data_IF_968525811783
#
_entry.id   IF_968525811783
#
_cell.length_a   1.000
_cell.length_b   1.000
_cell.length_c   1.000
_cell.angle_alpha   90.00
_cell.angle_beta   90.00
_cell.angle_gamma   90.00
#
_symmetry.space_group_name_H-M   'P 1'
#
loop_
_entity.id
_entity.type
_entity.pdbx_description
1 polymer ?
#
# COMPACT_ATOMS: atom_id res chain seq x y z
N UNK A 1 5.02 59.32 10.48
CA UNK A 1 5.12 58.70 9.05
C UNK A 1 5.00 56.53 8.99
N UNK A 2 4.08 56.54 8.09
CA UNK A 2 3.76 54.85 8.92
C UNK A 2 4.30 54.35 7.87
N UNK A 3 4.76 53.02 8.05
CA UNK A 3 5.22 52.29 7.89
C UNK A 3 5.06 51.68 6.27
N UNK A 4 5.82 51.18 5.15
CA UNK A 4 5.48 51.01 3.84
C UNK A 4 4.37 49.60 3.03
N UNK A 5 3.64 49.58 2.29
CA UNK A 5 2.97 49.00 2.10
C UNK A 5 3.36 47.14 1.86
N UNK A 6 3.26 46.01 2.27
CA UNK A 6 3.55 45.11 1.59
C UNK A 6 2.74 44.65 0.63
N UNK A 7 3.19 44.40 -0.46
CA UNK A 7 3.03 44.05 -1.93
C UNK A 7 2.39 43.03 -1.80
N UNK A 8 1.30 42.77 -2.43
CA UNK A 8 0.43 41.53 -2.61
C UNK A 8 1.09 40.59 -3.94
N UNK A 9 1.35 39.66 -3.28
CA UNK A 9 2.25 38.63 -4.30
C UNK A 9 0.89 37.64 -5.32
N UNK A 10 0.51 38.18 -6.39
CA UNK A 10 -0.20 37.71 -6.97
C UNK A 10 0.86 36.25 -7.35
N UNK A 11 0.20 35.46 -7.12
CA UNK A 11 0.26 33.65 -7.54
C UNK A 11 -0.37 33.71 -8.90
N UNK A 12 0.18 34.16 -10.34
CA UNK A 12 -0.69 33.82 -11.55
C UNK A 12 -0.17 32.21 -11.44
N UNK A 13 -1.48 31.91 -11.35
CA UNK A 13 -1.83 30.20 -11.62
C UNK A 13 -1.06 30.47 -13.32
N UNK A 14 -0.31 29.03 -13.14
CA UNK A 14 0.20 28.86 -14.38
C UNK A 14 -1.37 28.21 -15.38
N UNK A 15 -1.47 28.30 -16.27
CA UNK A 15 -2.40 28.20 -17.34
C UNK A 15 -1.65 26.62 -17.30
N UNK A 16 -2.23 25.55 -17.62
CA UNK A 16 -2.02 24.42 -17.85
C UNK A 16 -2.76 25.11 -19.97
N UNK A 17 -1.68 24.32 -20.52
CA UNK A 17 -2.13 24.62 -21.66
C UNK A 17 -3.11 23.63 -22.19
N UNK A 18 -4.68 24.08 -22.49
CA UNK A 18 -5.38 23.48 -23.14
C UNK A 18 -5.13 23.01 -24.61
N UNK A 19 -4.54 21.69 -24.93
CA UNK A 19 -3.95 20.72 -26.02
C UNK A 19 -4.24 19.16 -26.33
N UNK A 20 -4.18 18.48 -24.88
CA UNK A 20 -4.23 17.42 -25.13
C UNK A 20 -6.27 17.00 -24.35
N UNK A 21 -6.29 16.14 -24.72
CA UNK A 21 -7.99 15.68 -23.99
C UNK A 21 -7.17 15.26 -22.43
N UNK A 22 -8.40 15.61 -21.78
CA UNK A 22 -7.55 15.37 -20.25
C UNK A 22 -8.58 14.01 -19.75
N UNK A 23 -7.84 12.69 -19.61
CA UNK A 23 -8.44 11.33 -19.48
C UNK A 23 -8.37 11.60 -17.98
N UNK A 24 -9.19 9.79 -18.09
CA UNK A 24 -9.56 9.47 -17.28
C UNK A 24 -8.66 8.61 -15.94
N UNK A 25 -8.73 8.71 -14.77
CA UNK A 25 -7.62 8.37 -13.77
C UNK A 25 -8.62 7.19 -13.04
N UNK A 26 -7.90 5.64 -12.73
CA UNK A 26 -8.41 4.75 -12.06
C UNK A 26 -7.14 4.59 -10.81
N UNK A 27 -8.22 4.73 -9.66
CA UNK A 27 -8.33 4.25 -8.32
C UNK A 27 -8.18 3.05 -7.84
N UNK A 28 -7.78 2.41 -7.34
CA UNK A 28 -7.77 0.98 -6.78
C UNK A 28 -7.48 0.69 -5.10
N UNK A 29 -8.88 0.04 -4.44
CA UNK A 29 -8.19 -0.18 -3.14
C UNK A 29 -8.93 -1.73 -3.04
N UNK A 30 -7.18 -2.46 -2.52
CA UNK A 30 -7.23 -3.91 -2.47
C UNK A 30 -7.15 -4.10 -0.42
N UNK A 31 -8.42 -4.05 -0.90
CA UNK A 31 -8.86 -4.08 0.85
C UNK A 31 -9.04 -5.81 1.52
N UNK A 32 -9.32 -6.13 2.70
CA UNK A 32 -9.52 -7.20 2.89
C UNK A 32 -10.79 -8.35 2.49
N UNK A 33 -11.79 -7.94 2.26
CA UNK A 33 -12.39 -8.56 1.46
C UNK A 33 -12.76 -8.41 -0.07
N UNK A 34 -12.20 -7.59 -1.05
CA UNK A 34 -12.51 -7.31 -2.01
C UNK A 34 -11.43 -6.26 -2.49
N UNK A 35 -10.98 -6.07 -3.84
CA UNK A 35 -10.87 -5.56 -4.95
C UNK A 35 -11.38 -4.48 -5.33
N UNK A 36 -11.82 -3.10 -4.99
CA UNK A 36 -12.02 -2.30 -5.86
C UNK A 36 -11.70 -1.45 -7.08
N UNK A 37 -12.58 -1.02 -7.64
CA UNK A 37 -11.86 0.04 -8.52
C UNK A 37 -12.85 0.93 -9.09
N UNK A 38 -12.49 2.62 -9.02
CA UNK A 38 -12.71 3.45 -8.97
C UNK A 38 -12.10 4.47 -10.14
N UNK A 39 -13.21 4.65 -11.80
CA UNK A 39 -12.84 5.23 -12.49
C UNK A 39 -13.01 6.90 -12.56
N UNK A 40 -12.10 7.85 -12.67
CA UNK A 40 -12.43 9.25 -12.03
C UNK A 40 -12.40 9.85 -13.36
N UNK A 41 -13.39 10.68 -14.06
CA UNK A 41 -13.06 11.69 -15.10
C UNK A 41 -12.68 13.25 -14.16
N UNK A 42 -11.75 13.25 -14.29
CA UNK A 42 -11.36 14.84 -13.23
C UNK A 42 -11.61 16.16 -14.07
N UNK A 43 -12.32 16.19 -15.59
CA UNK A 43 -12.27 17.05 -16.34
C UNK A 43 -14.02 17.81 -15.43
N UNK A 44 -14.67 16.70 -15.66
CA UNK A 44 -15.71 16.73 -14.89
C UNK A 44 -16.43 16.65 -13.06
N UNK A 45 -14.71 15.99 -12.93
CA UNK A 45 -15.75 15.80 -11.21
C UNK A 45 -16.37 14.55 -11.17
N UNK A 46 -16.34 13.85 -11.46
CA UNK A 46 -16.93 13.08 -11.85
C UNK A 46 -16.87 11.39 -11.75
N UNK A 47 -17.54 10.26 -11.45
CA UNK A 47 -17.21 9.11 -11.39
C UNK A 47 -17.85 8.44 -12.20
N UNK A 48 -16.84 7.89 -13.12
CA UNK A 48 -17.27 7.43 -14.55
C UNK A 48 -17.91 5.64 -14.47
N UNK A 49 -16.99 4.77 -13.38
CA UNK A 49 -17.29 3.41 -12.82
C UNK A 49 -17.11 3.12 -11.77
N UNK A 50 -17.13 2.16 -10.90
CA UNK A 50 -17.23 1.48 -10.16
C UNK A 50 -17.37 0.21 -10.00
N UNK A 51 -16.45 -0.63 -9.89
CA UNK A 51 -16.63 -1.95 -10.13
C UNK A 51 -15.65 -2.61 -8.55
N UNK A 52 -16.12 -4.19 -8.23
CA UNK A 52 -15.84 -4.64 -7.11
C UNK A 52 -15.60 -5.94 -7.36
N UNK A 53 -14.32 -6.76 -6.89
CA UNK A 53 -14.67 -7.99 -7.00
C UNK A 53 -14.43 -8.54 -5.68
N UNK A 54 -15.44 -9.46 -5.56
CA UNK A 54 -15.27 -9.76 -4.09
C UNK A 54 -14.65 -10.84 -3.66
N UNK A 55 -14.12 -11.58 -2.39
CA UNK A 55 -13.08 -12.28 -2.20
C UNK A 55 -13.86 -13.93 -2.15
N UNK A 56 -14.60 -13.69 -1.09
CA UNK A 56 -15.40 -14.66 -0.81
C UNK A 56 -16.25 -15.42 -2.31
N UNK A 57 -16.81 -13.98 -3.47
CA UNK A 57 -17.49 -14.99 -4.07
C UNK A 57 -16.84 -15.64 -4.97
N UNK A 58 -15.65 -15.19 -5.02
CA UNK A 58 -14.68 -16.08 -6.64
C UNK A 58 -13.84 -16.99 -6.09
N UNK A 59 -13.20 -16.70 -4.82
CA UNK A 59 -12.02 -17.33 -4.52
C UNK A 59 -12.16 -17.91 -2.81
N UNK A 60 -13.34 -18.32 -2.27
CA UNK A 60 -13.61 -18.61 -0.64
C UNK A 60 -13.26 -20.26 -0.91
N UNK A 61 -13.61 -21.19 -2.49
CA UNK A 61 -13.03 -22.58 -2.18
C UNK A 61 -11.93 -22.74 -2.52
N UNK A 62 -11.19 -21.98 -3.15
CA UNK A 62 -9.65 -22.05 -3.79
C UNK A 62 -8.46 -21.35 -2.65
N UNK A 63 -8.91 -20.59 -1.94
CA UNK A 63 -7.63 -20.29 -1.01
C UNK A 63 -8.47 -20.24 0.52
N UNK A 64 -9.76 -21.10 0.92
CA UNK A 64 -10.28 -21.29 2.19
C UNK A 64 -10.30 -19.88 2.99
N UNK A 65 -11.01 -19.01 1.99
CA UNK A 65 -11.20 -17.52 2.93
C UNK A 65 -12.97 -17.64 2.79
N UNK A 66 -12.71 -17.03 4.52
CA UNK A 66 -13.65 -16.22 4.82
C UNK A 66 -13.78 -14.75 5.02
N UNK A 67 -14.54 -14.31 4.19
CA UNK A 67 -14.45 -12.29 4.21
C UNK A 67 -12.87 -12.05 3.90
N UNK A 68 -12.31 -12.97 3.06
CA UNK A 68 -10.84 -12.57 2.04
C UNK A 68 -9.78 -13.01 3.16
N UNK A 69 -10.09 -13.39 4.59
CA UNK A 69 -9.19 -13.65 5.93
C UNK A 69 -8.74 -15.54 5.88
N UNK A 70 -7.80 -16.29 5.97
CA UNK A 70 -7.48 -17.28 6.13
C UNK A 70 -7.64 -17.32 7.91
N UNK A 71 -8.10 -17.91 8.41
CA UNK A 71 -7.80 -17.93 10.13
C UNK A 71 -7.02 -19.16 10.49
N UNK A 72 -5.74 -18.93 10.68
CA UNK A 72 -4.39 -19.75 11.14
C UNK A 72 -4.39 -20.69 12.68
N UNK A 73 -5.50 -19.56 13.24
CA UNK A 73 -5.72 -20.17 14.47
C UNK A 73 -4.59 -19.14 15.78
N UNK A 74 -5.10 -19.23 17.24
CA UNK A 74 -4.24 -18.41 18.09
C UNK A 74 -4.08 -17.12 17.86
N UNK A 75 -5.28 -16.44 17.23
CA UNK A 75 -5.39 -14.69 16.59
C UNK A 75 -4.04 -14.61 15.37
N UNK A 76 -3.58 -15.37 14.48
CA UNK A 76 -3.09 -15.46 13.11
C UNK A 76 -4.13 -15.38 12.16
N UNK A 77 -3.97 -14.20 11.73
CA UNK A 77 -5.20 -13.41 10.65
C UNK A 77 -4.17 -13.42 9.21
N UNK A 78 -4.58 -14.55 7.98
CA UNK A 78 -3.83 -14.23 6.73
C UNK A 78 -4.67 -13.99 5.65
N UNK A 79 -4.04 -13.66 4.28
CA UNK A 79 -4.90 -13.71 3.30
C UNK A 79 -3.70 -14.57 2.43
N UNK A 80 -4.38 -14.99 1.06
CA UNK A 80 -3.53 -15.16 0.01
C UNK A 80 -3.27 -14.18 -1.19
N UNK A 81 -1.64 -13.93 -1.07
CA UNK A 81 -0.98 -13.10 -2.23
C UNK A 81 -1.65 -13.60 -3.10
N UNK A 82 -1.91 -14.71 -3.98
CA UNK A 82 -2.16 -14.78 -5.32
C UNK A 82 -3.45 -14.48 -5.30
N UNK A 83 -4.34 -14.76 -4.89
CA UNK A 83 -5.64 -14.25 -4.49
C UNK A 83 -5.82 -12.66 -4.95
N UNK A 84 -5.05 -12.23 -4.55
CA UNK A 84 -5.04 -10.75 -4.83
C UNK A 84 -4.81 -10.13 -6.54
N UNK A 85 -3.91 -11.31 -6.87
CA UNK A 85 -3.04 -11.41 -8.29
C UNK A 85 -4.26 -11.62 -9.36
N UNK A 86 -5.08 -12.60 -8.87
CA UNK A 86 -5.78 -12.84 -9.62
C UNK A 86 -7.33 -11.93 -9.68
N UNK A 87 -7.51 -11.09 -8.16
CA UNK A 87 -8.57 -9.91 -8.24
C UNK A 87 -8.39 -8.63 -9.37
N UNK A 88 -6.72 -8.60 -8.99
CA UNK A 88 -6.45 -7.35 -10.01
C UNK A 88 -6.86 -7.80 -11.09
N UNK A 89 -6.43 -8.92 -11.50
CA UNK A 89 -6.81 -9.18 -12.75
C UNK A 89 -7.97 -9.22 -13.78
N UNK A 90 -9.11 -9.72 -12.45
CA UNK A 90 -10.18 -9.52 -12.84
C UNK A 90 -11.21 -8.30 -12.68
N UNK A 91 -10.37 -7.23 -11.86
CA UNK A 91 -10.97 -6.08 -11.87
C UNK A 91 -10.63 -5.49 -12.85
N UNK A 92 -9.54 -5.72 -13.65
CA UNK A 92 -9.32 -5.07 -14.88
C UNK A 92 -10.74 -6.06 -16.01
N UNK A 93 -10.84 -7.04 -15.67
CA UNK A 93 -11.99 -7.72 -16.69
C UNK A 93 -13.50 -6.77 -16.20
N UNK A 94 -13.28 -6.70 -15.21
CA UNK A 94 -14.90 -5.99 -14.85
C UNK A 94 -14.91 -4.31 -14.85
N UNK A 95 -13.94 -4.03 -14.86
CA UNK A 95 -14.15 -2.34 -15.80
C UNK A 95 -14.40 -2.62 -17.10
N UNK A 96 -13.22 -3.67 -18.18
CA UNK A 96 -14.10 -3.87 -19.81
C UNK A 96 -15.40 -4.17 -19.76
N UNK A 97 -16.23 -4.94 -19.01
CA UNK A 97 -17.47 -5.84 -18.53
C UNK A 97 -18.66 -4.79 -18.74
N UNK A 98 -18.09 -3.53 -17.80
CA UNK A 98 -18.63 -2.49 -17.44
C UNK A 98 -18.88 -1.04 -18.80
N UNK A 99 -18.02 -1.34 -19.42
CA UNK A 99 -17.57 -0.65 -20.78
C UNK A 99 -16.97 0.62 -20.61
N UNK A 100 -15.78 0.53 -20.08
CA UNK A 100 -14.96 0.99 -19.52
C UNK A 100 -14.10 1.41 -20.60
N UNK A 101 -13.41 2.34 -21.18
CA UNK A 101 -12.78 2.56 -22.11
C UNK A 101 -11.17 2.66 -21.60
N UNK A 102 -10.21 1.80 -21.05
CA UNK A 102 -9.40 1.53 -20.13
C UNK A 102 -8.46 2.52 -21.27
N UNK A 103 -8.02 2.62 -22.64
CA UNK A 103 -7.43 3.83 -23.26
C UNK A 103 -7.05 4.63 -22.65
N UNK A 104 -8.15 5.17 -22.30
CA UNK A 104 -8.47 6.62 -21.67
C UNK A 104 -7.61 6.96 -20.43
N UNK A 105 -7.55 5.30 -19.62
CA UNK A 105 -6.82 5.56 -18.18
C UNK A 105 -5.44 6.19 -18.57
N UNK A 106 -4.97 7.72 -17.59
CA UNK A 106 -3.68 8.17 -18.02
C UNK A 106 -2.61 7.52 -16.83
N UNK A 107 -3.87 7.58 -15.64
CA UNK A 107 -2.78 6.97 -14.86
C UNK A 107 -3.69 6.15 -13.67
N UNK A 108 -2.73 5.15 -12.92
CA UNK A 108 -3.02 4.47 -12.39
C UNK A 108 -2.69 4.85 -10.57
N UNK A 109 -3.27 4.38 -9.92
CA UNK A 109 -2.56 4.58 -8.13
C UNK A 109 -4.09 3.83 -6.96
N UNK A 110 -3.64 3.70 -5.72
CA UNK A 110 -4.42 3.46 -5.11
C UNK A 110 -3.94 3.14 -3.85
N UNK A 111 -4.84 2.41 -2.80
CA UNK A 111 -4.98 1.89 -1.29
C UNK A 111 -4.36 -0.22 -1.35
N UNK A 112 -3.70 -0.36 -0.84
CA UNK A 112 -4.28 -1.62 0.42
C UNK A 112 -4.25 -1.48 2.05
N UNK A 113 -5.06 -2.53 2.03
CA UNK A 113 -4.87 -2.66 3.48
C UNK A 113 -3.87 -2.12 4.21
N UNK A 114 -3.99 -1.77 4.98
CA UNK A 114 -2.55 -1.80 6.42
C UNK A 114 -1.71 -2.87 6.44
N UNK A 115 -0.15 -2.43 6.59
CA UNK A 115 0.24 -3.56 7.96
C UNK A 115 0.67 -4.59 7.03
N UNK A 116 0.20 -5.40 6.25
CA UNK A 116 -0.06 -6.55 5.67
C UNK A 116 1.09 -7.07 4.81
N UNK A 117 1.73 -7.90 4.90
CA UNK A 117 2.90 -8.22 4.19
C UNK A 117 3.42 -9.22 3.34
N UNK A 118 3.90 -8.72 2.38
CA UNK A 118 3.90 -10.11 0.79
C UNK A 118 5.63 -10.70 1.01
N UNK A 119 5.68 -11.90 0.86
CA UNK A 119 7.14 -12.74 1.10
C UNK A 119 7.82 -12.77 -0.49
N UNK A 120 8.07 -12.12 -0.86
CA UNK A 120 8.63 -12.84 -2.26
C UNK A 120 10.39 -13.31 -2.47
N UNK A 121 10.51 -14.29 -3.47
CA UNK A 121 11.57 -15.05 -3.46
C UNK A 121 12.40 -14.00 -4.79
N UNK A 122 13.75 -14.94 -5.03
CA UNK A 122 14.60 -14.05 -6.08
C UNK A 122 14.01 -14.11 -7.68
N UNK A 123 13.05 -15.16 -7.81
CA UNK A 123 12.32 -15.12 -9.31
C UNK A 123 11.79 -13.62 -9.42
N UNK A 124 11.03 -13.58 -8.40
CA UNK A 124 9.93 -12.26 -8.17
C UNK A 124 10.11 -11.08 -9.80
N UNK A 125 11.26 -10.67 -9.59
CA UNK A 125 11.60 -9.76 -10.11
C UNK A 125 11.85 -10.16 -11.99
N UNK A 126 12.00 -11.25 -11.81
CA UNK A 126 12.33 -11.42 -13.65
C UNK A 126 11.06 -12.11 -14.20
N UNK A 127 10.15 -12.59 -12.79
CA UNK A 127 8.72 -12.98 -13.28
C UNK A 127 7.66 -11.77 -13.60
N UNK A 128 7.61 -11.01 -12.47
CA UNK A 128 6.92 -9.39 -13.39
C UNK A 128 7.63 -8.96 -14.76
N UNK A 129 8.93 -8.82 -14.66
CA UNK A 129 9.33 -8.09 -15.89
C UNK A 129 8.72 -8.71 -16.85
N UNK A 130 8.47 -10.38 -17.11
CA UNK A 130 8.31 -11.33 -18.09
C UNK A 130 6.86 -11.75 -18.33
N UNK A 131 5.77 -10.75 -17.65
CA UNK A 131 4.69 -10.99 -17.68
C UNK A 131 4.00 -11.13 -19.49
N UNK A 132 3.49 -11.93 -20.14
CA UNK A 132 3.37 -12.48 -21.11
C UNK A 132 2.05 -12.05 -21.20
N UNK A 133 1.13 -11.50 -21.89
CA UNK A 133 -0.48 -11.07 -22.23
C UNK A 133 -1.59 -12.51 -22.49
N UNK A 134 -0.58 -13.26 -23.36
CA UNK A 134 -1.52 -14.02 -23.70
C UNK A 134 -1.77 -15.57 -22.48
N UNK A 135 -1.27 -15.05 -21.34
CA UNK A 135 -1.85 -16.45 -20.03
C UNK A 135 -2.23 -15.52 -18.89
N UNK A 136 -2.78 -16.10 -18.32
CA UNK A 136 -3.16 -15.71 -16.70
C UNK A 136 -2.13 -15.03 -16.10
N UNK A 137 -2.20 -14.43 -15.42
CA UNK A 137 -1.58 -13.61 -14.32
C UNK A 137 -1.14 -14.42 -13.17
N UNK A 138 -1.69 -15.17 -12.40
CA UNK A 138 -1.79 -15.69 -11.42
C UNK A 138 -0.83 -17.37 -11.89
N UNK A 139 -0.87 -17.61 -12.95
CA UNK A 139 -0.30 -18.79 -13.47
C UNK A 139 1.63 -18.37 -13.85
N UNK A 140 1.28 -17.22 -13.71
CA UNK A 140 2.67 -16.79 -14.08
C UNK A 140 4.01 -16.08 -12.65
N UNK A 141 2.75 -16.20 -11.64
CA UNK A 141 3.50 -15.56 -10.47
C UNK A 141 3.24 -16.21 -8.95
N UNK A 142 2.21 -17.62 -9.17
CA UNK A 142 2.51 -18.44 -8.64
C UNK A 142 3.37 -19.31 -7.82
N UNK A 143 4.91 -19.39 -8.51
CA UNK A 143 5.80 -19.36 -8.10
C UNK A 143 6.92 -18.50 -6.96
N UNK A 144 6.61 -17.24 -7.49
CA UNK A 144 7.21 -16.03 -6.56
C UNK A 144 7.01 -15.73 -5.77
N UNK A 145 6.06 -16.68 -4.52
CA UNK A 145 6.19 -16.43 -2.91
C UNK A 145 6.94 -17.31 -2.41
N UNK A 146 7.80 -16.63 -1.65
CA UNK A 146 8.44 -17.57 -0.50
C UNK A 146 7.66 -17.79 0.30
N UNK A 147 6.45 -17.57 0.88
CA UNK A 147 5.48 -18.03 2.11
C UNK A 147 4.43 -17.46 1.47
N UNK A 148 3.44 -19.00 1.28
CA UNK A 148 1.91 -19.36 0.69
C UNK A 148 1.03 -18.13 1.44
N UNK A 149 1.26 -17.66 2.60
CA UNK A 149 0.31 -16.64 2.77
C UNK A 149 1.08 -15.13 3.40
N UNK A 150 0.13 -14.45 3.56
CA UNK A 150 0.43 -12.84 3.94
C UNK A 150 -0.59 -12.74 5.38
N UNK A 151 0.24 -11.97 6.48
CA UNK A 151 -0.39 -11.69 7.57
C UNK A 151 -0.50 -10.12 7.26
N UNK A 152 -2.37 -10.08 7.97
CA UNK A 152 -3.09 -9.11 7.53
C UNK A 152 -3.15 -8.04 8.57
N UNK A 153 -4.36 -6.72 8.45
CA UNK A 153 -4.09 -6.33 9.51
C UNK A 153 -4.90 -6.56 10.73
N UNK A 154 -5.32 -8.06 10.87
CA UNK A 154 -6.27 -8.25 11.86
C UNK A 154 -5.67 -9.16 13.00
N UNK A 155 -4.27 -9.34 12.40
CA UNK A 155 -3.42 -10.44 13.12
C UNK A 155 -2.93 -9.68 14.80
N UNK A 156 -3.65 -10.40 15.77
CA UNK A 156 -2.95 -10.54 17.10
C UNK A 156 -1.67 -11.18 17.77
N UNK A 157 -1.22 -11.94 16.89
CA UNK A 157 -0.47 -12.96 17.37
C UNK A 157 0.77 -12.46 17.88
N UNK A 158 1.59 -11.59 17.47
CA UNK A 158 3.01 -10.87 17.85
C UNK A 158 3.31 -10.05 19.04
N UNK A 159 2.14 -10.15 20.02
CA UNK A 159 2.83 -9.36 21.26
C UNK A 159 4.49 -9.52 21.80
N UNK A 160 4.59 -10.71 22.15
CA UNK A 160 6.05 -10.93 21.90
C UNK A 160 6.85 -10.50 21.48
N UNK A 161 6.85 -10.57 20.17
CA UNK A 161 7.92 -9.87 18.73
C UNK A 161 7.38 -8.23 19.16
N UNK A 162 6.22 -7.83 19.50
CA UNK A 162 6.41 -6.23 19.80
C UNK A 162 7.05 -6.04 20.91
N UNK A 163 7.31 -6.87 22.06
CA UNK A 163 8.14 -6.72 23.09
C UNK A 163 9.73 -6.58 22.75
N UNK A 164 9.90 -7.50 22.11
CA UNK A 164 11.30 -8.09 21.57
C UNK A 164 11.73 -6.71 20.80
N UNK A 165 11.08 -6.18 19.94
CA UNK A 165 11.34 -4.69 18.93
C UNK A 165 11.28 -3.85 19.69
N UNK A 166 10.43 -3.15 20.51
CA UNK A 166 10.55 -2.15 21.70
C UNK A 166 12.08 -2.21 22.51
N UNK A 167 12.50 -3.73 22.91
CA UNK A 167 13.49 -3.64 23.54
C UNK A 167 14.65 -3.56 23.00
N UNK A 168 14.81 -3.94 21.62
CA UNK A 168 15.71 -3.51 20.70
C UNK A 168 16.19 -2.07 20.40
N UNK A 169 15.57 -1.54 20.35
CA UNK A 169 15.35 0.53 19.84
C UNK A 169 15.65 1.02 21.42
N UNK A 170 15.45 0.53 22.77
CA UNK A 170 15.98 0.98 23.66
C UNK A 170 14.46 1.17 24.85
N UNK A 171 13.57 0.85 24.42
CA UNK A 171 12.14 0.98 24.80
C UNK A 171 10.95 1.14 23.98
N UNK A 172 9.55 0.67 24.42
CA UNK A 172 8.48 1.48 23.80
C UNK A 172 8.53 2.91 23.71
N UNK A 173 8.82 3.53 24.42
CA UNK A 173 9.35 4.87 24.21
C UNK A 173 10.21 5.73 23.07
N UNK A 174 11.45 5.24 22.91
CA UNK A 174 12.25 5.13 21.79
C UNK A 174 12.18 5.09 20.47
N UNK A 175 10.96 3.65 20.47
CA UNK A 175 10.07 3.14 18.96
C UNK A 175 9.47 4.36 18.80
N UNK A 176 8.67 5.02 19.98
CA UNK A 176 7.31 5.61 19.73
C UNK A 176 7.87 6.92 19.03
N UNK A 177 8.96 7.58 19.68
CA UNK A 177 10.18 8.48 18.93
C UNK A 177 10.20 8.43 17.33
N UNK A 178 11.21 7.41 17.35
CA UNK A 178 11.55 6.75 16.14
C UNK A 178 10.74 6.81 14.75
N UNK A 179 9.50 5.56 15.26
CA UNK A 179 8.89 5.36 14.62
C UNK A 179 6.76 6.18 13.97
N UNK A 180 6.76 6.84 15.00
CA UNK A 180 5.22 7.81 15.44
C UNK A 180 4.52 7.10 15.73
N UNK A 181 4.94 5.76 16.46
CA UNK A 181 3.93 4.80 16.72
C UNK A 181 4.55 3.76 17.83
N UNK A 182 3.76 3.29 18.51
CA UNK A 182 4.26 1.97 19.63
C UNK A 182 4.18 1.01 18.79
N UNK A 183 4.64 -0.42 19.27
CA UNK A 183 4.48 -1.55 18.85
C UNK A 183 3.26 -1.98 19.27
N UNK A 184 2.84 -2.45 17.63
CA UNK A 184 1.41 -3.49 17.77
C UNK A 184 1.23 -4.90 16.85
N UNK A 185 0.78 -5.45 17.30
CA UNK A 185 0.65 -7.05 16.92
C UNK A 185 0.31 -6.88 15.01
N UNK A 186 -0.45 -5.95 14.66
CA UNK A 186 -0.48 -6.38 13.33
C UNK A 186 0.53 -5.82 13.08
N UNK A 187 1.71 -4.63 13.07
CA UNK A 187 2.44 -3.93 12.42
C UNK A 187 3.30 -4.65 11.59
N UNK A 188 3.68 -4.35 10.36
CA UNK A 188 4.90 -5.35 9.31
C UNK A 188 5.87 -5.66 10.21
N UNK A 189 6.76 -4.75 11.54
CA UNK A 189 7.97 -4.85 11.67
C UNK A 189 7.80 -6.50 12.71
N UNK A 190 6.50 -6.52 13.96
CA UNK A 190 6.14 -7.64 14.38
C UNK A 190 6.42 -8.99 13.85
N UNK A 191 5.49 -8.98 12.39
CA UNK A 191 5.04 -9.91 11.66
C UNK A 191 6.58 -10.45 10.97
N UNK A 192 7.10 -9.56 10.26
CA UNK A 192 8.37 -9.94 9.73
C UNK A 192 9.18 -10.64 10.95
N UNK A 193 9.25 -10.28 11.77
CA UNK A 193 10.48 -10.60 13.03
C UNK A 193 9.67 -12.34 13.64
N UNK A 194 8.23 -12.29 13.85
CA UNK A 194 7.26 -13.39 13.54
C UNK A 194 8.21 -14.50 13.38
N UNK A 195 8.00 -14.26 11.39
CA UNK A 195 8.01 -15.18 10.52
C UNK A 195 9.60 -15.86 10.39
N UNK A 196 10.50 -14.73 10.27
CA UNK A 196 11.96 -15.14 10.73
C UNK A 196 12.30 -15.89 11.78
N UNK A 197 11.21 -15.79 12.91
CA UNK A 197 11.88 -16.78 14.13
C UNK A 197 10.96 -18.19 13.62
N UNK A 198 9.71 -17.89 13.24
CA UNK A 198 8.85 -19.66 13.07
C UNK A 198 9.48 -20.69 11.83
N UNK A 199 9.82 -19.30 10.24
CA UNK A 199 9.40 -20.34 9.48
C UNK A 199 11.16 -19.82 8.63
N UNK A 200 12.32 -20.54 9.23
CA UNK A 200 13.91 -19.94 8.78
C UNK A 200 13.91 -20.49 7.31
N UNK A 201 13.63 -21.52 6.85
CA UNK A 201 13.40 -21.66 5.62
C UNK A 201 12.99 -20.87 4.65
N UNK A 202 11.65 -20.46 4.43
CA UNK A 202 10.67 -19.65 3.74
C UNK A 202 11.58 -18.15 3.91
N UNK A 203 12.05 -17.97 5.39
CA UNK A 203 12.75 -16.49 5.44
C UNK A 203 13.81 -16.84 4.66
N UNK A 204 14.92 -17.81 4.60
CA UNK A 204 16.11 -18.22 4.00
C UNK A 204 16.09 -17.48 2.37
N UNK A 205 14.38 -17.98 1.56
CA UNK A 205 14.39 -17.83 0.36
C UNK A 205 13.62 -16.40 0.01
N UNK A 206 12.98 -15.69 1.02
CA UNK A 206 13.03 -14.47 0.73
C UNK A 206 13.59 -13.58 0.53
N UNK A 207 13.81 -12.67 -1.24
CA UNK A 207 14.39 -11.86 -1.16
C UNK A 207 14.01 -10.28 -1.12
N UNK A 208 12.58 -9.85 -1.71
CA UNK A 208 12.06 -9.04 -1.25
C UNK A 208 10.47 -9.20 -0.12
N UNK A 209 10.22 -8.34 0.58
CA UNK A 209 9.39 -7.96 1.79
C UNK A 209 8.39 -7.16 0.52
N UNK A 210 7.14 -6.50 0.76
CA UNK A 210 6.52 -5.61 -0.07
C UNK A 210 5.23 -5.57 0.89
N UNK A 211 4.77 -4.45 1.48
CA UNK A 211 3.50 -4.11 1.64
C UNK A 211 2.24 -4.12 0.63
N UNK A 212 0.58 -4.83 0.82
CA UNK A 212 -0.12 -5.17 -0.06
C UNK A 212 -0.31 -4.24 -1.30
N UNK A 213 0.09 -2.87 -0.43
CA UNK A 213 0.12 -1.41 -1.42
C UNK A 213 1.18 -1.63 -2.52
N UNK A 214 2.35 -1.37 -1.89
CA UNK A 214 3.11 -1.97 -3.08
C UNK A 214 3.12 -2.65 -3.75
N UNK A 215 2.99 -3.97 -3.74
CA UNK A 215 2.92 -5.41 -4.34
C UNK A 215 1.77 -5.00 -4.99
N UNK A 216 0.87 -4.75 -4.93
CA UNK A 216 -0.30 -4.13 -6.10
C UNK A 216 0.27 -2.94 -7.25
N UNK A 217 1.02 -2.02 -6.32
CA UNK A 217 1.90 -1.46 -7.85
C UNK A 217 2.84 -2.14 -8.45
N UNK A 218 3.46 -2.84 -8.02
CA UNK A 218 4.15 -3.74 -8.47
C UNK A 218 3.95 -4.76 -9.75
N UNK A 219 2.19 -5.59 -9.54
CA UNK A 219 1.98 -5.77 -10.58
C UNK A 219 1.48 -5.11 -11.70
N UNK A 220 0.76 -4.17 -11.29
CA UNK A 220 1.14 -3.66 -12.16
C UNK A 220 2.04 -2.42 -13.41
N UNK A 221 3.18 -1.83 -12.17
CA UNK A 221 4.27 -1.93 -13.03
C UNK A 221 5.13 -3.05 -14.04
N UNK A 222 5.35 -4.23 -13.46
CA UNK A 222 5.81 -4.96 -14.16
C UNK A 222 7.26 -5.14 -13.88
N UNK A 223 7.48 -4.79 -12.30
CA UNK A 223 8.70 -4.39 -11.58
C UNK A 223 7.90 -4.23 -10.05
N UNK A 224 9.46 -4.58 -9.05
CA UNK A 224 9.02 -4.86 -7.74
C UNK A 224 8.99 -2.70 -7.46
N UNK A 225 8.23 -2.12 -7.06
CA UNK A 225 7.82 -0.97 -6.11
C UNK A 225 8.02 -0.85 -4.76
N UNK A 226 9.10 -0.04 -4.36
CA UNK A 226 8.88 0.66 -2.97
C UNK A 226 7.74 0.82 -2.77
N UNK A 227 7.53 0.93 -1.03
CA UNK A 227 6.69 0.97 0.03
C UNK A 227 6.80 2.65 0.23
N UNK A 228 5.44 3.44 -0.31
CA UNK A 228 5.64 4.71 0.29
C UNK A 228 5.50 5.24 1.66
N UNK A 229 5.86 6.67 1.93
CA UNK A 229 6.37 7.25 3.56
C UNK A 229 4.69 6.58 4.34
N UNK A 230 3.55 6.92 3.83
CA UNK A 230 1.98 6.61 4.39
C UNK A 230 2.00 5.27 4.56
N UNK A 231 2.23 4.46 3.63
CA UNK A 231 1.85 2.58 4.20
C UNK A 231 2.96 2.51 5.32
N UNK A 232 4.21 3.05 4.80
CA UNK A 232 5.49 2.76 5.23
C UNK A 232 5.57 3.08 6.91
N UNK A 233 4.82 4.28 7.15
CA UNK A 233 4.48 4.50 8.52
C UNK A 233 4.06 3.55 9.50
N UNK A 234 3.23 2.24 9.28
CA UNK A 234 2.48 1.34 9.55
C UNK A 234 3.24 -0.04 10.13
N UNK A 235 4.64 0.58 9.97
CA UNK A 235 5.15 -0.81 9.86
C UNK A 235 6.10 -1.15 11.03
N UNK A 236 6.66 0.09 11.77
CA UNK A 236 7.32 0.17 13.44
C UNK A 236 9.10 0.14 12.51
N UNK A 237 9.48 0.38 11.36
CA UNK A 237 10.58 0.38 10.51
C UNK A 237 11.26 1.34 10.17
N UNK A 238 10.10 2.69 9.41
CA UNK A 238 10.32 3.47 8.90
C UNK A 238 10.48 5.19 10.12
N UNK A 239 11.41 5.31 9.71
CA UNK A 239 11.78 6.94 11.00
C UNK A 239 10.83 8.19 10.52
N UNK A 240 9.72 8.37 11.34
CA UNK A 240 8.58 8.81 11.03
C UNK A 240 9.34 10.44 10.43
N UNK A 241 10.36 11.08 10.54
CA UNK A 241 10.77 11.91 10.38
C UNK A 241 11.71 12.63 8.95
N UNK A 242 12.54 11.27 8.85
CA UNK A 242 13.51 11.22 7.49
C UNK A 242 12.70 10.90 6.62
N UNK A 243 11.16 9.78 6.79
CA UNK A 243 11.05 9.03 5.64
C UNK A 243 11.51 8.23 4.69
N UNK A 244 12.34 7.30 5.37
CA UNK A 244 13.30 6.08 5.08
C UNK A 244 13.23 5.64 5.91
N UNK A 245 13.85 4.18 5.88
CA UNK A 245 13.83 2.87 6.83
C UNK A 245 14.51 3.41 7.77
N UNK A 246 14.70 3.49 9.07
CA UNK A 246 15.49 3.38 10.25
C UNK A 246 16.18 1.95 10.54
N UNK A 247 17.46 1.88 10.35
CA UNK A 247 18.26 0.85 10.23
C UNK A 247 18.20 0.55 11.88
N UNK A 248 18.48 1.46 12.80
CA UNK A 248 17.94 0.66 14.33
C UNK A 248 16.48 -0.01 14.24
N UNK A 249 15.52 0.63 14.08
CA UNK A 249 14.40 -0.43 13.88
C UNK A 249 14.59 -1.62 12.85
N UNK A 250 15.10 -1.84 11.74
CA UNK A 250 15.71 -2.75 11.30
C UNK A 250 16.21 -3.68 11.76
N UNK A 251 17.35 -3.34 12.11
CA UNK A 251 18.63 -3.94 13.57
C UNK A 251 17.21 -5.27 14.54
N UNK A 252 16.56 -4.44 15.05
CA UNK A 252 15.69 -4.92 15.81
C UNK A 252 15.03 -6.03 15.46
N UNK A 253 13.94 -5.37 14.48
CA UNK A 253 13.19 -6.32 13.62
C UNK A 253 13.95 -7.65 13.31
N UNK A 254 15.08 -8.27 12.48
CA UNK A 254 15.72 -8.71 12.04
C UNK A 254 16.78 -8.54 10.99
N UNK A 255 17.75 -9.55 11.42
CA UNK A 255 19.48 -9.27 11.16
C UNK A 255 19.03 -8.89 9.56
N UNK A 256 19.93 -8.03 9.33
CA UNK A 256 20.22 -7.51 7.42
C UNK A 256 18.67 -7.36 6.94
N UNK A 257 17.78 -7.09 7.48
CA UNK A 257 16.14 -6.61 6.71
C UNK A 257 16.47 -5.90 5.71
N UNK A 258 17.66 -4.86 6.12
CA UNK A 258 17.33 -3.54 4.69
C UNK A 258 17.62 -4.44 3.26
N UNK A 259 18.20 -5.66 3.14
CA UNK A 259 18.47 -5.98 2.00
C UNK A 259 17.12 -6.64 1.49
N UNK A 260 15.68 -6.86 2.13
CA UNK A 260 14.98 -7.62 1.85
C UNK A 260 13.53 -6.19 1.60
N UNK A 261 14.32 -5.11 2.00
CA UNK A 261 12.83 -3.94 1.16
C UNK A 261 13.93 -3.09 0.35
N UNK A 262 13.13 -2.52 -0.44
CA UNK A 262 13.27 -1.68 -1.46
C UNK A 262 13.55 -0.04 -0.56
N UNK A 263 14.31 0.68 -1.09
CA UNK A 263 13.90 2.28 -0.81
C UNK A 263 12.49 2.76 -0.70
N UNK A 264 12.46 3.60 0.50
CA UNK A 264 11.40 4.23 0.45
C UNK A 264 11.06 5.15 -0.67
N UNK A 265 9.53 5.08 -1.46
CA UNK A 265 8.97 5.04 -2.72
C UNK A 265 9.13 6.66 -2.20
N UNK A 266 9.22 7.71 -3.34
CA UNK A 266 8.69 9.31 -3.20
C UNK A 266 7.47 9.09 -3.92
N UNK A 267 6.45 9.28 -3.10
CA UNK A 267 4.18 8.92 -3.05
C UNK A 267 4.05 9.64 -4.13
N UNK A 268 4.87 11.38 -4.55
CA UNK A 268 4.24 11.86 -5.69
C UNK A 268 4.82 11.86 -6.96
N UNK A 269 5.79 10.09 -6.87
CA UNK A 269 6.98 10.23 -8.21
C UNK A 269 6.44 9.19 -8.81
N UNK A 270 5.97 9.39 -10.11
CA UNK A 270 5.86 8.33 -11.36
C UNK A 270 6.36 7.24 -11.30
N UNK A 271 6.02 6.19 -10.81
CA UNK A 271 6.71 4.64 -10.70
C UNK A 271 7.47 4.29 -12.62
N UNK A 272 6.87 4.14 -13.35
CA UNK A 272 6.69 4.36 -14.72
C UNK A 272 5.39 3.99 -15.67
N UNK A 273 5.57 3.83 -17.13
CA UNK A 273 4.53 3.02 -17.30
C UNK A 273 3.84 1.92 -17.17
N UNK A 274 2.46 1.50 -16.91
CA UNK A 274 1.87 0.17 -16.75
C UNK A 274 2.43 -0.83 -17.74
N UNK A 275 2.53 -2.20 -17.06
CA UNK A 275 3.41 -3.17 -18.07
C UNK A 275 2.72 -3.56 -19.27
N UNK A 276 3.08 -3.74 -20.17
CA UNK A 276 2.53 -4.43 -21.36
C UNK A 276 1.56 -5.41 -21.26
N UNK A 277 2.00 -6.12 -20.63
CA UNK A 277 0.72 -7.03 -20.26
C UNK A 277 -0.28 -6.35 -20.48
N UNK A 278 -0.85 -5.44 -19.27
CA UNK A 278 -2.15 -4.57 -19.25
C UNK A 278 -2.63 -4.34 -20.34
N UNK A 279 -1.72 -3.56 -21.19
CA UNK A 279 -1.93 -3.07 -22.46
C UNK A 279 -2.40 -4.20 -23.38
N UNK A 280 -2.03 -5.10 -23.73
CA UNK A 280 -2.15 -6.33 -24.73
C UNK A 280 -3.31 -6.82 -24.06
N UNK A 281 -3.32 -7.34 -22.94
CA UNK A 281 -4.60 -8.39 -22.65
C UNK A 281 -6.23 -7.32 -22.21
N UNK A 282 -5.90 -6.29 -21.25
CA UNK A 282 -6.95 -5.64 -21.08
C UNK A 282 -6.97 -4.08 -22.13
N UNK A 283 -6.27 -3.64 -22.68
CA UNK A 283 -6.14 -2.69 -23.79
C UNK A 283 -5.88 -0.88 -22.56
N UNK A 284 -5.34 -1.47 -21.46
CA UNK A 284 -5.08 -0.27 -21.10
C UNK A 284 -4.07 0.71 -22.16
N UNK A 285 -3.62 2.08 -22.23
CA UNK A 285 -2.73 2.54 -23.05
C UNK A 285 -1.25 2.41 -22.78
N UNK A 286 -0.31 2.74 -23.49
CA UNK A 286 0.91 2.26 -23.23
C UNK A 286 1.75 3.60 -23.01
N UNK A 287 0.77 4.81 -22.64
CA UNK A 287 1.14 6.11 -21.81
C UNK A 287 0.72 5.94 -20.32
N UNK A 288 -0.20 5.03 -19.91
CA UNK A 288 -0.98 5.18 -18.82
C UNK A 288 0.76 5.44 -17.94
N UNK A 289 0.18 5.57 -17.02
CA UNK A 289 1.15 5.76 -15.52
C UNK A 289 0.72 4.97 -14.26
N UNK A 290 2.16 4.62 -13.89
CA UNK A 290 1.57 4.00 -12.64
C UNK A 290 2.54 4.86 -11.41
N UNK A 291 1.33 5.15 -10.26
CA UNK A 291 2.10 5.41 -8.88
C UNK A 291 2.56 4.88 -7.71
N UNK A 292 2.88 5.21 -7.28
CA UNK A 292 3.07 4.24 -5.91
C UNK A 292 1.69 4.05 -5.17
N UNK A 293 1.57 3.11 -4.64
CA UNK A 293 0.24 3.13 -3.81
C UNK A 293 0.58 3.17 -2.59
N UNK A 294 -0.50 3.73 -1.63
CA UNK A 294 -0.41 3.73 0.09
C UNK A 294 -1.29 3.13 0.83
N UNK A 295 -1.32 3.32 2.29
CA UNK A 295 -1.90 2.57 2.73
C UNK A 295 -3.90 3.12 2.31
N UNK A 296 -4.89 2.09 3.21
CA UNK A 296 -6.28 2.54 3.07
C UNK A 296 -6.53 3.91 3.86
N UNK A 297 -5.72 3.97 5.06
CA UNK A 297 -5.89 4.60 5.78
C UNK A 297 -5.13 6.36 5.55
N UNK A 298 -4.11 6.45 4.71
CA UNK A 298 -3.53 7.59 4.09
C UNK A 298 -4.61 8.10 3.20
N UNK A 299 -4.74 7.25 2.31
CA UNK A 299 -5.60 7.31 1.13
C UNK A 299 -7.14 7.84 1.06
N UNK A 300 -7.46 7.78 2.09
CA UNK A 300 -8.80 7.92 2.96
C UNK A 300 -9.22 9.45 3.43
N UNK A 301 -8.20 9.16 4.18
CA UNK A 301 -7.75 10.87 4.57
C UNK A 301 -7.32 12.07 3.10
N UNK A 302 -6.83 11.76 2.55
CA UNK A 302 -7.01 12.60 1.07
C UNK A 302 -7.72 12.81 0.16
N UNK A 303 -8.86 11.66 0.07
CA UNK A 303 -9.89 11.29 -0.35
C UNK A 303 -11.15 12.08 0.27
N UNK A 304 -10.98 12.40 1.40
CA UNK A 304 -12.20 12.93 2.38
C UNK A 304 -11.64 14.49 2.18
N UNK A 305 -10.07 14.72 1.74
CA UNK A 305 -10.03 16.22 1.88
C UNK A 305 -9.00 16.86 2.72
N UNK A 306 -8.96 15.98 3.66
CA UNK A 306 -8.31 16.02 5.02
C UNK A 306 -6.57 16.76 4.83
N UNK A 307 -6.17 17.82 3.61
CA UNK A 307 -4.61 17.49 3.23
C UNK A 307 -4.17 18.64 4.14
N UNK A 308 -4.68 19.73 4.81
CA UNK A 308 -4.64 20.75 5.48
C UNK A 308 -4.94 20.31 6.88
N UNK A 309 -3.94 21.41 7.90
CA UNK A 309 -3.89 21.00 9.32
C UNK A 309 -4.88 21.99 10.03
N UNK A 310 -5.39 21.13 10.72
CA UNK A 310 -6.96 21.85 11.33
C UNK A 310 -7.74 20.93 10.32
N UNK A 311 -7.79 20.41 9.67
CA UNK A 311 -9.50 19.37 9.44
C UNK A 311 -9.12 18.08 10.30
N UNK A 312 -10.67 17.62 10.65
CA UNK A 312 -10.46 16.28 11.35
C UNK A 312 -11.60 15.62 10.60
N UNK A 313 -11.77 14.08 10.73
CA UNK A 313 -12.97 13.65 10.02
C UNK A 313 -12.73 12.28 11.38
N UNK A 314 -14.24 12.24 11.63
CA UNK A 314 -14.41 11.31 12.72
C UNK A 314 -15.36 10.09 11.98
N UNK A 315 -14.82 8.84 11.77
CA UNK A 315 -15.81 7.71 11.28
C UNK A 315 -16.22 6.98 12.50
N UNK A 316 -17.22 6.51 12.45
CA UNK A 316 -18.31 6.02 13.19
C UNK A 316 -18.85 4.88 12.91
N UNK A 317 -18.19 3.59 13.95
CA UNK A 317 -18.79 2.13 12.96
C UNK A 317 -18.45 1.51 14.67
N UNK A 318 -18.53 0.35 14.54
CA UNK A 318 -18.29 -1.05 15.39
C UNK A 318 -16.98 -0.12 16.22
N UNK A 319 -15.69 0.21 15.93
CA UNK A 319 -14.52 1.12 16.26
C UNK A 319 -14.77 2.89 15.56
N UNK A 320 -14.69 3.42 16.55
CA UNK A 320 -14.11 4.87 16.13
C UNK A 320 -13.16 5.31 15.57
N UNK A 321 -12.77 5.87 14.15
CA UNK A 321 -11.62 6.60 13.83
C UNK A 321 -11.61 7.77 13.80
N UNK A 322 -10.89 8.56 14.58
CA UNK A 322 -10.19 10.17 14.24
C UNK A 322 -9.45 10.26 13.30
N UNK A 323 -9.36 11.07 12.28
CA UNK A 323 -8.17 11.44 11.41
C UNK A 323 -8.16 12.92 11.67
N UNK A 324 -6.59 13.41 12.13
CA UNK A 324 -6.52 14.45 11.46
C UNK A 324 -5.39 14.98 10.88
N UNK A 325 -4.77 15.88 9.62
CA UNK A 325 -3.83 16.37 9.42
C UNK A 325 -2.70 17.05 10.44
N UNK A 326 -1.92 16.79 10.27
CA UNK A 326 -0.66 17.69 10.94
C UNK A 326 0.79 18.29 10.05
N UNK A 327 0.88 19.65 9.99
CA UNK A 327 2.05 20.24 9.89
C UNK A 327 3.19 19.18 10.07
N UNK A 328 3.82 19.02 11.28
CA UNK A 328 4.75 18.46 11.75
C UNK A 328 4.15 17.35 12.86
N UNK A 329 5.22 16.01 12.13
CA UNK A 329 5.16 14.77 13.42
C UNK A 329 5.46 15.40 14.98
N UNK A 330 3.67 15.22 15.64
CA UNK A 330 4.09 15.52 16.56
C UNK A 330 3.83 13.97 17.36
N UNK A 331 4.51 13.25 18.48
CA UNK A 331 4.61 11.94 18.75
C UNK A 331 3.42 11.84 19.71
N UNK A 332 2.55 11.35 20.04
CA UNK A 332 2.14 10.79 21.23
C UNK A 332 3.03 10.86 22.66
N UNK A 333 2.78 11.16 23.82
CA UNK A 333 3.12 10.96 24.78
C UNK A 333 3.40 9.44 25.36
N UNK A 334 1.50 9.09 24.98
CA UNK A 334 1.41 7.74 25.82
C UNK A 334 1.31 6.71 25.29
N UNK A 335 1.60 6.94 23.80
CA UNK A 335 1.19 6.47 22.35
C UNK A 335 -0.12 5.91 22.15
N UNK A 336 -0.73 6.61 22.52
CA UNK A 336 -2.18 6.35 21.84
C UNK A 336 -2.07 7.35 20.70
N UNK A 337 -2.97 6.26 19.67
CA UNK A 337 -2.82 6.92 18.42
C UNK A 337 -1.92 6.43 17.37
N UNK A 338 -2.12 6.64 16.15
CA UNK A 338 -1.05 6.39 15.16
C UNK A 338 -0.87 7.40 14.16
N UNK A 339 0.53 7.37 13.62
CA UNK A 339 1.35 8.69 13.17
C UNK A 339 1.31 8.02 11.63
N UNK A 340 1.21 9.01 10.35
CA UNK A 340 1.53 7.91 9.62
C UNK A 340 2.23 9.61 8.36
N UNK A 341 3.26 9.47 7.64
CA UNK A 341 3.58 10.36 7.24
C UNK A 341 2.29 10.66 5.36
N UNK A 342 2.35 11.71 5.52
CA UNK A 342 1.38 11.87 4.11
C UNK A 342 2.48 11.51 2.76
N UNK A 343 1.54 10.50 1.93
CA UNK A 343 1.99 10.50 0.78
C UNK A 343 1.82 11.40 0.02
#
# INVERSE_FOLDING_TARGET
MPPPAVGCISLQRAKLTRGMGMGNFLGIDASTQSMSGLVIDTETGTIVAEVSVNFDELYADRYGVTNGVIDLGDGQMHSAPLMWVEALEQLCQQLRDADVDLTSIRAVAGSGQQHGTVYLNDSAAEALAGLDADRDLATQLEGVFSRATAPIWMDTSTGEQCRQIEAGVGGRQALLQLTGNTAFERFSGPQIRRFRQTEPDDWERTTNISLVSSFVSSLLAGRLVGVDPGDGSGTNLMDIRSRDWSQEALDATAPDLGRRLLPIATADTIVGAIHPFWVGRHGFSPDCRVLPFSGDNPSSLIGLGLVQPGQVALSLGTSDTLFACMDEARVSTTGEGALFASP
#
